data_IF_581038285538
#
_entry.id   IF_581038285538
#
_cell.length_a   1.000
_cell.length_b   1.000
_cell.length_c   1.000
_cell.angle_alpha   90.00
_cell.angle_beta   90.00
_cell.angle_gamma   90.00
#
_symmetry.space_group_name_H-M   'P 1'
#
loop_
_entity.id
_entity.type
_entity.pdbx_description
1 polymer ?
#
# COMPACT_ATOMS: atom_id res chain seq x y z
N UNK A 1 -83.37 3.41 -25.69
CA UNK A 1 -82.06 3.35 -26.35
C UNK A 1 -81.81 4.92 -26.03
N UNK A 2 -80.29 5.16 -25.38
CA UNK A 2 -79.03 4.64 -25.06
C UNK A 2 -78.89 5.07 -23.47
N UNK A 3 -78.11 4.58 -22.90
CA UNK A 3 -77.47 4.65 -21.49
C UNK A 3 -76.24 4.86 -22.11
N UNK A 4 -75.50 5.82 -21.73
CA UNK A 4 -73.70 5.66 -21.55
C UNK A 4 -73.45 5.75 -20.34
N UNK A 5 -72.57 4.54 -20.07
CA UNK A 5 -72.01 4.34 -18.96
C UNK A 5 -70.40 5.01 -19.10
N UNK A 6 -69.98 5.90 -18.36
CA UNK A 6 -68.62 6.57 -18.36
C UNK A 6 -67.55 5.59 -17.59
N UNK A 7 -66.60 4.65 -18.34
CA UNK A 7 -65.93 4.17 -17.14
C UNK A 7 -64.56 4.97 -16.91
N UNK A 8 -64.32 5.43 -15.42
CA UNK A 8 -62.81 5.98 -15.49
C UNK A 8 -61.34 4.85 -15.68
N UNK A 9 -61.25 5.02 -16.11
CA UNK A 9 -59.76 4.34 -16.44
C UNK A 9 -58.46 5.08 -15.87
N UNK A 10 -58.15 4.43 -14.67
CA UNK A 10 -57.22 5.15 -13.92
C UNK A 10 -56.27 3.94 -13.69
N UNK A 11 -55.29 4.57 -14.85
CA UNK A 11 -53.85 3.70 -15.37
C UNK A 11 -53.25 3.54 -13.67
N UNK A 12 -53.08 2.56 -13.08
CA UNK A 12 -51.82 2.40 -12.43
C UNK A 12 -50.73 2.02 -12.95
N UNK A 13 -49.62 2.93 -12.99
CA UNK A 13 -48.61 2.62 -13.55
C UNK A 13 -48.03 1.65 -11.95
N UNK A 14 -47.86 0.53 -12.03
CA UNK A 14 -46.96 -0.58 -11.43
C UNK A 14 -45.43 0.07 -12.09
N UNK A 15 -44.97 0.54 -11.38
CA UNK A 15 -43.19 0.24 -11.68
C UNK A 15 -42.61 -0.57 -11.00
N UNK A 16 -41.59 -1.55 -12.08
CA UNK A 16 -41.64 -2.26 -11.70
C UNK A 16 -39.92 -2.39 -11.06
N UNK A 17 -40.11 -2.08 -10.01
CA UNK A 17 -38.72 -2.25 -9.29
C UNK A 17 -37.84 -3.42 -9.49
N UNK A 18 -36.89 -3.36 -10.33
CA UNK A 18 -36.17 -4.12 -10.76
C UNK A 18 -35.33 -4.58 -9.42
N UNK A 19 -35.14 -5.90 -9.33
CA UNK A 19 -34.41 -6.33 -8.07
C UNK A 19 -32.53 -5.72 -8.65
N UNK A 20 -32.17 -4.59 -8.02
CA UNK A 20 -30.73 -5.03 -8.28
C UNK A 20 -29.91 -6.00 -7.03
N UNK A 21 -29.38 -6.60 -8.52
CA UNK A 21 -28.63 -7.96 -8.03
C UNK A 21 -26.88 -7.04 -7.73
N UNK A 22 -26.66 -7.21 -6.82
CA UNK A 22 -25.03 -6.50 -6.97
C UNK A 22 -24.59 -8.01 -6.89
N UNK A 23 -24.10 -8.27 -7.89
CA UNK A 23 -23.25 -9.08 -8.54
C UNK A 23 -21.47 -9.10 -7.46
N UNK A 24 -21.33 -10.12 -7.36
CA UNK A 24 -20.01 -10.50 -6.21
C UNK A 24 -18.99 -10.42 -7.46
N UNK A 25 -18.13 -9.73 -7.78
CA UNK A 25 -17.01 -10.03 -8.57
C UNK A 25 -15.73 -10.40 -7.72
N UNK A 26 -15.01 -11.49 -8.56
CA UNK A 26 -13.66 -12.18 -7.33
C UNK A 26 -12.87 -11.76 -8.55
N UNK A 27 -11.71 -11.57 -8.36
CA UNK A 27 -10.82 -11.27 -9.27
C UNK A 27 -9.37 -11.41 -8.77
N UNK A 28 -8.70 -12.62 -9.22
CA UNK A 28 -7.28 -13.05 -8.64
C UNK A 28 -6.30 -12.24 -9.89
N UNK A 29 -5.08 -11.62 -9.56
CA UNK A 29 -4.13 -11.06 -10.28
C UNK A 29 -2.99 -11.67 -9.75
N UNK A 30 -1.93 -12.71 -10.55
CA UNK A 30 -1.41 -13.89 -10.10
C UNK A 30 0.38 -13.51 -9.99
N UNK A 31 0.77 -12.06 -10.88
CA UNK A 31 1.31 -11.31 -10.64
C UNK A 31 0.86 -9.67 -10.81
N UNK A 32 1.90 -8.28 -9.87
CA UNK A 32 1.87 -7.66 -10.33
C UNK A 32 2.16 -7.27 -12.06
N UNK A 33 1.56 -5.95 -12.43
CA UNK A 33 2.04 -5.76 -14.27
C UNK A 33 3.09 -5.00 -13.70
N UNK A 34 3.33 -4.34 -12.71
CA UNK A 34 4.61 -3.59 -12.00
C UNK A 34 5.13 -3.60 -10.95
N UNK A 35 6.78 -4.27 -11.19
CA UNK A 35 7.05 -4.25 -9.83
C UNK A 35 8.37 -3.17 -10.17
N UNK A 36 8.34 -2.33 -9.00
CA UNK A 36 9.88 -1.85 -8.49
C UNK A 36 10.63 -1.68 -6.96
N UNK A 37 11.42 -1.95 -6.85
CA UNK A 37 12.35 -1.17 -6.38
C UNK A 37 12.61 0.15 -6.37
N UNK A 38 12.30 1.36 -5.44
CA UNK A 38 11.75 2.44 -5.26
C UNK A 38 13.30 2.42 -4.24
N UNK A 39 14.24 2.52 -4.71
CA UNK A 39 15.87 2.82 -3.92
C UNK A 39 16.40 3.60 -5.00
N UNK A 40 17.42 4.54 -4.36
CA UNK A 40 18.16 5.50 -5.43
C UNK A 40 19.33 4.61 -6.15
N UNK A 41 19.88 4.00 -5.68
CA UNK A 41 20.95 2.79 -6.19
C UNK A 41 20.55 1.50 -6.75
N UNK A 42 19.24 1.30 -7.16
CA UNK A 42 18.63 0.73 -7.68
C UNK A 42 19.38 0.99 -9.73
N UNK A 43 19.91 0.15 -9.83
CA UNK A 43 20.77 0.40 -11.38
C UNK A 43 20.06 -0.44 -12.08
N UNK A 44 19.09 -1.24 -11.84
CA UNK A 44 18.56 -1.95 -12.59
C UNK A 44 16.60 -1.93 -12.56
N UNK A 45 16.09 -0.91 -12.51
CA UNK A 45 14.93 -0.41 -12.33
C UNK A 45 13.85 -1.64 -13.18
N UNK A 46 12.96 -2.83 -12.67
CA UNK A 46 12.12 -3.44 -13.82
C UNK A 46 12.29 -4.93 -13.92
N UNK A 47 13.85 -4.90 -13.50
CA UNK A 47 14.12 -6.58 -13.86
C UNK A 47 15.03 -6.92 -12.87
N UNK A 48 15.00 -6.46 -11.66
CA UNK A 48 15.41 -6.97 -10.31
C UNK A 48 14.50 -8.23 -10.03
N UNK A 49 15.46 -9.69 -9.82
CA UNK A 49 14.98 -10.90 -9.29
C UNK A 49 14.64 -10.83 -7.89
N UNK A 50 15.33 -9.97 -6.85
CA UNK A 50 15.08 -9.62 -5.25
C UNK A 50 14.89 -8.00 -5.35
N UNK A 51 14.01 -7.75 -4.47
CA UNK A 51 13.20 -6.13 -3.94
C UNK A 51 13.61 -6.42 -2.48
N UNK A 52 13.90 -5.51 -1.98
CA UNK A 52 14.51 -4.97 -0.52
C UNK A 52 13.42 -4.45 0.24
N UNK A 53 13.11 -4.47 1.34
CA UNK A 53 12.42 -3.15 2.01
C UNK A 53 13.34 -2.59 3.33
N UNK A 54 13.48 -1.76 3.95
CA UNK A 54 14.31 -1.25 5.12
C UNK A 54 14.19 0.40 5.63
N UNK A 55 14.68 0.43 6.30
CA UNK A 55 15.12 1.66 7.36
C UNK A 55 16.29 2.17 6.52
N UNK A 56 16.24 4.10 7.22
CA UNK A 56 17.37 4.08 6.81
C UNK A 56 18.34 4.23 8.41
N UNK A 57 19.45 4.84 8.23
CA UNK A 57 20.19 5.43 9.85
C UNK A 57 18.65 6.76 10.51
N UNK A 58 18.54 6.50 11.64
CA UNK A 58 17.75 6.69 12.16
C UNK A 58 18.85 8.17 13.27
N UNK A 59 19.73 7.93 13.59
CA UNK A 59 20.44 9.64 13.91
C UNK A 59 21.03 10.18 12.81
N UNK A 60 21.07 9.62 11.27
CA UNK A 60 21.56 10.43 10.47
C UNK A 60 20.30 11.04 9.58
N UNK A 61 19.55 12.35 10.24
CA UNK A 61 18.03 12.31 9.40
C UNK A 61 17.92 12.91 8.04
N UNK A 62 19.50 14.01 7.84
CA UNK A 62 19.34 14.59 6.76
C UNK A 62 19.56 14.08 5.45
N UNK A 63 19.96 12.03 5.33
CA UNK A 63 20.07 11.81 4.38
C UNK A 63 18.78 10.48 4.29
N UNK A 64 18.28 10.09 2.94
CA UNK A 64 17.45 9.16 2.46
C UNK A 64 16.38 9.36 3.48
N UNK A 65 15.14 8.57 2.52
CA UNK A 65 13.93 8.40 3.88
C UNK A 65 14.03 7.81 5.26
N UNK A 66 13.24 7.99 5.82
CA UNK A 66 13.65 7.00 7.08
C UNK A 66 13.04 5.81 6.48
N UNK A 67 11.62 5.36 5.69
CA UNK A 67 11.73 4.38 5.19
C UNK A 67 12.49 3.87 3.72
N UNK A 68 13.47 3.77 3.70
CA UNK A 68 14.52 4.12 2.59
C UNK A 68 14.53 2.90 1.51
N UNK A 69 14.92 1.66 1.64
CA UNK A 69 14.12 0.67 0.47
C UNK A 69 12.28 0.42 0.43
N UNK A 70 12.10 0.75 -0.73
CA UNK A 70 10.35 0.61 -1.11
C UNK A 70 10.03 -0.18 -1.95
N UNK A 71 9.20 -1.53 -1.87
CA UNK A 71 8.71 -1.81 -3.48
C UNK A 71 7.58 -1.03 -3.68
N UNK A 72 7.27 -0.97 -4.67
CA UNK A 72 6.10 -0.77 -5.60
C UNK A 72 5.68 -2.09 -6.09
N UNK A 73 4.20 -2.50 -5.90
CA UNK A 73 3.24 -3.38 -6.97
C UNK A 73 2.24 -2.55 -7.51
N UNK A 74 2.00 -2.44 -9.09
CA UNK A 74 1.09 -2.29 -9.41
C UNK A 74 0.45 -3.21 -9.91
N UNK A 75 -1.11 -3.80 -9.89
CA UNK A 75 -1.97 -4.36 -10.82
C UNK A 75 -2.72 -3.83 -11.24
N UNK A 76 -3.18 -4.17 -12.93
CA UNK A 76 -4.05 -3.87 -13.58
C UNK A 76 -5.05 -4.60 -13.29
N UNK A 77 -6.21 -3.69 -13.57
CA UNK A 77 -8.23 -4.16 -12.58
C UNK A 77 -8.81 -3.81 -13.86
N UNK A 78 -8.43 -3.01 -14.83
CA UNK A 78 -9.53 -2.37 -15.87
C UNK A 78 -9.63 -3.02 -17.03
N UNK A 79 -9.29 -4.70 -17.06
CA UNK A 79 -9.68 -5.70 -17.83
C UNK A 79 -10.39 -6.63 -16.94
N UNK A 80 -10.77 -6.98 -15.64
CA UNK A 80 -11.17 -7.71 -14.88
C UNK A 80 -11.92 -7.14 -14.27
N UNK A 81 -12.48 -6.23 -14.43
CA UNK A 81 -13.43 -5.06 -13.65
C UNK A 81 -13.77 -4.42 -14.63
N UNK A 82 -15.58 -4.50 -15.04
CA UNK A 82 -15.77 -3.71 -16.05
C UNK A 82 -16.22 -2.29 -15.57
N UNK A 83 -15.13 -1.28 -16.04
CA UNK A 83 -15.27 -0.33 -15.93
C UNK A 83 -16.40 0.90 -16.46
N UNK A 84 -16.42 2.02 -15.42
CA UNK A 84 -18.10 2.71 -15.94
C UNK A 84 -19.42 2.10 -14.66
N UNK A 85 -19.37 1.54 -13.87
CA UNK A 85 -20.14 0.98 -13.03
C UNK A 85 -20.04 1.92 -11.56
N UNK A 86 -19.20 2.45 -11.34
CA UNK A 86 -19.29 3.46 -10.16
C UNK A 86 -19.77 3.46 -9.01
N UNK A 87 -20.24 2.08 -8.65
CA UNK A 87 -20.52 1.93 -7.17
C UNK A 87 -19.97 0.93 -6.78
N UNK A 88 -18.84 0.25 -7.25
CA UNK A 88 -18.03 -1.17 -6.16
C UNK A 88 -17.75 -0.77 -5.09
N UNK A 89 -18.57 -1.48 -4.07
CA UNK A 89 -17.80 -1.74 -2.78
C UNK A 89 -16.94 -2.66 -2.45
N UNK A 90 -15.84 -2.45 -1.83
CA UNK A 90 -14.58 -3.52 -1.97
C UNK A 90 -15.42 -4.42 -0.40
N UNK A 91 -15.35 -5.71 -0.74
CA UNK A 91 -15.42 -6.79 0.72
C UNK A 91 -14.29 -7.05 1.01
N UNK A 92 -13.18 -7.60 0.17
CA UNK A 92 -11.76 -7.68 -0.07
C UNK A 92 -11.13 -7.43 -0.23
N UNK A 93 -9.96 -7.37 0.16
CA UNK A 93 -8.65 -6.87 -1.05
C UNK A 93 -7.27 -7.74 -0.30
N UNK A 94 -6.32 -8.40 -1.02
CA UNK A 94 -5.71 -9.39 -0.29
C UNK A 94 -4.27 -9.20 -1.09
N UNK A 95 -2.80 -8.72 -0.68
CA UNK A 95 -1.87 -8.39 -1.19
C UNK A 95 -1.26 -9.88 -0.74
N UNK A 96 -0.44 -10.62 -1.34
CA UNK A 96 0.50 -11.59 -1.17
C UNK A 96 1.71 -11.46 -1.61
N UNK A 97 2.90 -11.90 -0.75
CA UNK A 97 4.34 -11.52 -1.36
C UNK A 97 5.14 -12.78 -0.78
N UNK A 98 6.28 -13.62 -1.29
CA UNK A 98 7.61 -14.53 -0.67
C UNK A 98 8.48 -13.77 -0.24
N UNK A 99 8.61 -14.29 0.73
CA UNK A 99 10.18 -14.31 1.24
C UNK A 99 11.18 -14.92 0.47
N UNK A 100 12.30 -13.97 -0.22
CA UNK A 100 13.59 -14.50 -0.76
C UNK A 100 15.05 -14.57 0.06
N UNK A 101 14.70 -14.29 1.42
CA UNK A 101 15.90 -14.43 2.54
C UNK A 101 15.71 -15.20 3.57
N UNK A 102 16.28 -16.39 4.29
CA UNK A 102 16.33 -17.42 5.07
C UNK A 102 16.59 -17.16 6.78
N UNK A 103 15.71 -17.19 7.55
CA UNK A 103 15.71 -16.78 8.72
C UNK A 103 16.55 -15.29 9.24
N UNK A 104 16.22 -14.14 8.66
CA UNK A 104 17.03 -13.16 8.86
C UNK A 104 16.47 -12.03 9.38
N UNK A 105 14.65 -12.31 9.35
CA UNK A 105 14.23 -11.29 9.96
C UNK A 105 13.19 -11.86 11.23
N UNK A 106 13.16 -11.39 12.28
CA UNK A 106 11.71 -11.63 13.21
C UNK A 106 10.56 -11.43 12.76
N UNK A 107 9.49 -11.76 12.91
CA UNK A 107 8.11 -11.94 12.28
C UNK A 107 7.35 -10.86 13.54
N UNK A 108 6.70 -9.60 12.65
CA UNK A 108 6.32 -8.92 13.24
C UNK A 108 4.92 -8.48 12.75
N UNK A 109 3.88 -8.89 13.65
CA UNK A 109 2.11 -8.92 13.09
C UNK A 109 1.88 -7.72 13.63
N UNK A 110 2.54 -6.87 14.28
CA UNK A 110 2.11 -5.71 14.50
C UNK A 110 2.37 -4.36 14.11
N UNK A 111 1.24 -3.37 13.83
CA UNK A 111 2.71 -1.91 14.09
C UNK A 111 3.08 -1.53 15.33
N UNK A 112 4.31 -1.29 14.75
CA UNK A 112 5.34 -0.13 16.02
C UNK A 112 4.76 1.38 15.87
N UNK A 113 5.08 1.74 17.28
CA UNK A 113 4.92 3.61 17.54
C UNK A 113 6.01 3.98 17.04
N UNK A 114 5.68 4.85 16.09
CA UNK A 114 6.78 5.91 14.96
C UNK A 114 7.65 6.27 15.95
N UNK A 115 7.26 6.38 17.65
CA UNK A 115 8.44 7.01 18.43
C UNK A 115 9.84 6.15 18.83
N UNK A 116 9.34 4.52 18.41
CA UNK A 116 10.58 4.03 18.46
C UNK A 116 11.60 3.97 17.70
N UNK A 117 11.43 4.41 16.33
CA UNK A 117 12.46 4.79 14.94
C UNK A 117 12.71 5.95 15.34
N UNK A 118 12.45 6.88 16.03
CA UNK A 118 13.20 8.29 16.64
C UNK A 118 14.59 8.00 17.06
N UNK A 119 15.58 9.03 16.79
CA UNK A 119 17.10 9.20 17.15
C UNK A 119 17.20 8.68 18.67
N UNK A 120 18.26 8.20 19.18
CA UNK A 120 18.62 7.66 19.97
C UNK A 120 18.35 9.12 21.06
N UNK A 121 18.72 10.09 20.76
CA UNK A 121 18.63 11.33 22.23
C UNK A 121 17.29 12.17 21.84
N UNK A 122 16.26 11.54 21.34
CA UNK A 122 14.94 12.47 21.41
C UNK A 122 14.29 11.59 22.40
N UNK A 123 13.93 12.96 23.63
CA UNK A 123 13.05 12.87 24.85
C UNK A 123 11.28 12.15 24.29
N UNK A 124 11.33 12.02 23.20
CA UNK A 124 9.68 11.86 22.88
C UNK A 124 9.99 9.91 22.89
N UNK A 125 11.35 9.36 22.44
CA UNK A 125 11.39 8.03 21.93
C UNK A 125 11.19 7.13 23.36
N UNK A 126 10.43 6.04 22.76
CA UNK A 126 9.96 5.10 23.48
C UNK A 126 10.46 3.48 23.34
N UNK A 127 10.49 2.69 23.83
CA UNK A 127 10.76 1.51 23.45
C UNK A 127 10.29 0.24 22.30
N UNK A 128 10.42 -0.34 21.75
CA UNK A 128 9.58 -1.54 21.48
C UNK A 128 9.19 -2.17 22.24
N UNK A 129 7.80 -1.88 22.05
CA UNK A 129 6.59 -2.96 22.39
C UNK A 129 6.57 -4.08 22.10
N UNK A 130 7.21 -5.00 21.22
CA UNK A 130 7.35 -6.42 21.36
C UNK A 130 8.43 -6.81 20.20
N UNK A 131 8.22 -7.46 19.62
CA UNK A 131 9.80 -8.38 18.81
C UNK A 131 9.44 -7.86 17.21
N UNK A 132 10.87 -7.52 16.65
CA UNK A 132 10.60 -7.76 15.54
C UNK A 132 10.44 -6.35 14.56
N UNK A 133 10.64 -5.69 13.21
CA UNK A 133 9.60 -4.68 12.75
C UNK A 133 8.86 -4.98 12.00
N UNK A 134 7.92 -4.34 11.45
CA UNK A 134 6.75 -4.38 11.17
C UNK A 134 6.99 -4.42 9.23
N UNK A 135 6.88 -5.60 8.53
CA UNK A 135 6.74 -5.03 7.19
C UNK A 135 5.02 -4.37 6.68
N UNK A 136 4.88 -3.35 6.36
CA UNK A 136 3.55 -2.42 6.27
C UNK A 136 3.29 -2.42 4.43
N UNK A 137 1.67 -2.40 4.34
CA UNK A 137 1.82 -2.37 2.85
C UNK A 137 0.74 -0.68 2.90
N UNK A 138 1.12 -0.02 2.06
CA UNK A 138 0.51 1.41 2.19
C UNK A 138 0.04 1.45 0.60
N UNK A 139 -0.83 2.67 0.52
CA UNK A 139 -0.99 2.96 -1.15
C UNK A 139 0.22 3.82 -1.40
N UNK A 140 0.29 4.15 -3.01
CA UNK A 140 1.35 4.98 -3.44
C UNK A 140 0.99 5.82 -4.02
N UNK A 141 1.40 7.47 -3.21
CA UNK A 141 1.65 8.80 -4.22
C UNK A 141 2.54 8.75 -4.98
N UNK A 142 1.97 10.05 -5.85
CA UNK A 142 3.01 10.15 -7.09
C UNK A 142 3.21 11.90 -7.19
N UNK A 143 4.74 12.28 -7.22
CA UNK A 143 4.91 14.22 -7.45
C UNK A 143 6.06 13.82 -8.75
N UNK A 144 6.34 15.01 -9.32
CA UNK A 144 7.19 15.15 -10.23
C UNK A 144 6.34 15.32 -11.42
N UNK A 145 5.47 15.57 -11.21
CA UNK A 145 4.04 15.60 -12.96
C UNK A 145 3.81 13.73 -13.01
N UNK A 146 3.81 12.92 -12.19
CA UNK A 146 4.33 11.54 -12.41
C UNK A 146 2.45 11.31 -11.98
N UNK A 147 1.71 10.17 -12.01
CA UNK A 147 0.47 10.05 -11.65
C UNK A 147 0.71 8.09 -12.00
N UNK A 148 -0.38 7.70 -11.02
CA UNK A 148 -1.03 6.11 -11.13
C UNK A 148 -0.86 5.71 -13.03
N UNK A 149 -1.10 6.67 -13.77
CA UNK A 149 -1.44 5.99 -15.36
C UNK A 149 0.25 6.57 -15.62
N UNK A 150 1.19 7.11 -15.49
CA UNK A 150 2.39 7.58 -16.38
C UNK A 150 3.59 6.93 -15.90
N UNK A 151 3.07 6.91 -14.49
CA UNK A 151 4.38 6.07 -13.22
C UNK A 151 4.49 4.82 -14.16
N UNK A 152 6.34 4.28 -14.40
CA UNK A 152 6.62 3.19 -14.97
C UNK A 152 7.56 2.47 -14.11
N UNK A 153 7.82 1.16 -14.43
CA UNK A 153 9.39 0.69 -13.30
C UNK A 153 10.40 1.63 -13.99
N UNK A 154 10.51 2.31 -15.26
CA UNK A 154 12.24 2.97 -15.63
C UNK A 154 11.43 4.51 -15.45
N UNK A 155 11.01 5.10 -14.55
CA UNK A 155 11.09 6.49 -14.54
C UNK A 155 11.32 7.01 -13.87
N UNK A 156 12.16 7.97 -13.90
CA UNK A 156 13.21 8.65 -12.57
C UNK A 156 12.15 8.46 -11.43
N UNK A 157 13.50 7.89 -10.38
CA UNK A 157 13.86 7.80 -9.14
C UNK A 157 13.11 9.12 -8.17
N UNK A 158 13.73 10.42 -8.63
CA UNK A 158 13.46 11.47 -7.96
C UNK A 158 13.06 12.67 -8.49
N UNK A 159 12.30 13.73 -8.16
CA UNK A 159 12.58 14.85 -8.90
C UNK A 159 13.47 15.46 -9.54
N UNK A 160 13.12 16.37 -10.83
CA UNK A 160 14.41 16.98 -11.72
C UNK A 160 15.19 17.99 -11.26
N UNK A 161 16.09 17.64 -10.60
CA UNK A 161 17.50 17.97 -9.72
C UNK A 161 17.62 18.52 -8.60
N UNK A 162 17.03 17.22 -7.96
CA UNK A 162 17.01 16.90 -6.80
C UNK A 162 18.39 15.81 -6.14
N UNK A 163 18.91 15.89 -5.33
CA UNK A 163 19.58 14.51 -4.49
C UNK A 163 18.90 13.48 -4.70
N UNK A 164 19.31 12.51 -5.16
CA UNK A 164 18.88 11.47 -4.73
C UNK A 164 19.23 10.79 -3.05
N UNK A 165 20.03 11.43 -2.48
CA UNK A 165 20.45 11.15 -0.95
C UNK A 165 19.62 12.12 -0.21
N UNK A 166 18.69 13.03 -0.75
CA UNK A 166 17.62 13.92 -0.17
C UNK A 166 16.38 13.50 0.29
N UNK A 167 15.89 13.32 1.68
CA UNK A 167 14.98 12.68 2.18
C UNK A 167 13.46 13.44 1.07
N UNK A 168 12.78 12.71 0.91
CA UNK A 168 11.46 13.32 0.46
C UNK A 168 11.06 13.34 -1.27
N UNK A 169 11.95 12.85 -2.13
CA UNK A 169 12.59 13.47 -3.01
C UNK A 169 11.58 12.55 -4.71
N UNK A 170 11.52 11.11 -4.08
CA UNK A 170 10.88 10.52 -4.89
C UNK A 170 9.75 10.43 -5.55
N UNK A 171 9.38 10.09 -6.44
CA UNK A 171 8.50 10.43 -7.81
C UNK A 171 7.39 9.84 -7.54
N UNK A 172 7.46 8.40 -7.09
CA UNK A 172 6.28 7.57 -6.13
C UNK A 172 6.94 7.26 -4.85
N UNK A 173 5.87 7.03 -3.96
CA UNK A 173 6.59 6.87 -2.57
C UNK A 173 5.14 6.09 -1.74
N UNK A 174 5.51 5.52 -0.54
CA UNK A 174 4.87 4.77 0.34
C UNK A 174 3.75 5.99 0.73
N UNK A 175 2.37 6.25 0.64
CA UNK A 175 1.74 7.31 0.92
C UNK A 175 0.16 6.44 2.53
N UNK A 176 0.10 6.87 2.89
CA UNK A 176 -0.77 6.44 3.89
C UNK A 176 -2.16 7.69 4.27
N UNK A 177 -2.98 7.47 5.29
CA UNK A 177 -4.14 8.30 5.76
C UNK A 177 -3.12 8.88 7.02
N UNK A 178 -3.15 10.15 7.30
CA UNK A 178 -3.08 10.50 8.94
C UNK A 178 -4.39 10.59 9.49
N UNK A 179 -4.13 11.29 11.49
CA UNK A 179 -5.23 11.25 11.75
C UNK A 179 -6.04 12.34 11.67
N UNK A 180 -6.08 13.25 10.50
CA UNK A 180 -6.55 14.15 9.91
C UNK A 180 -7.61 13.39 8.57
N UNK A 181 -7.31 12.05 8.05
CA UNK A 181 -7.81 11.88 7.03
C UNK A 181 -6.95 12.32 5.35
N UNK A 182 -6.05 13.28 5.79
CA UNK A 182 -4.73 13.30 4.83
C UNK A 182 -4.48 12.77 4.28
N UNK A 183 -4.08 11.82 2.81
CA UNK A 183 -3.43 11.40 1.96
C UNK A 183 -2.17 11.80 2.36
N UNK A 184 -0.85 11.17 2.67
CA UNK A 184 0.58 11.83 2.62
C UNK A 184 1.48 10.94 2.58
N UNK A 185 2.28 11.50 2.19
CA UNK A 185 3.63 10.55 1.97
C UNK A 185 4.26 10.55 3.61
N UNK A 186 4.47 8.76 4.08
CA UNK A 186 4.86 8.25 5.16
C UNK A 186 6.46 7.84 5.08
N UNK A 187 7.08 8.22 3.92
CA UNK A 187 8.42 7.58 3.76
C UNK A 187 9.08 8.87 4.94
N UNK A 188 8.91 9.26 5.83
CA UNK A 188 9.64 10.01 6.74
C UNK A 188 8.78 10.42 7.97
N UNK A 189 7.63 9.47 8.35
CA UNK A 189 6.47 9.32 9.43
C UNK A 189 7.57 9.34 10.68
N UNK A 190 8.45 8.79 10.93
CA UNK A 190 8.78 9.21 12.09
C UNK A 190 9.67 10.35 12.87
N UNK A 191 10.43 11.39 11.71
CA UNK A 191 10.79 12.12 11.31
C UNK A 191 10.10 13.43 11.34
N UNK A 192 8.70 13.43 11.05
CA UNK A 192 7.50 14.30 10.92
C UNK A 192 6.71 14.17 12.25
N UNK A 193 6.71 12.69 12.95
CA UNK A 193 6.36 12.56 13.96
C UNK A 193 4.94 12.47 14.21
N UNK A 194 4.30 11.44 13.31
CA UNK A 194 3.12 10.72 12.82
C UNK A 194 3.03 9.25 12.73
N UNK A 195 1.69 8.69 13.50
CA UNK A 195 1.87 7.27 13.15
C UNK A 195 0.43 7.03 12.28
N UNK A 196 1.45 6.35 11.20
CA UNK A 196 0.56 6.28 9.67
C UNK A 196 -0.64 5.52 9.91
N UNK A 197 -1.55 5.72 9.67
CA UNK A 197 -2.72 4.77 9.11
C UNK A 197 -2.14 3.41 7.81
N UNK A 198 -1.69 2.51 8.37
CA UNK A 198 -1.36 1.72 7.10
C UNK A 198 -2.36 0.83 6.27
N UNK A 199 -2.15 0.52 5.32
CA UNK A 199 -3.42 -0.68 4.88
C UNK A 199 -3.20 -2.12 5.17
N UNK A 200 -2.61 -2.78 5.72
CA UNK A 200 -2.27 -3.71 6.70
C UNK A 200 -0.77 -3.85 7.26
N UNK A 201 -0.70 -4.16 8.19
CA UNK A 201 0.61 -5.47 8.26
C UNK A 201 0.71 -6.45 8.31
N UNK A 202 1.88 -6.98 7.67
CA UNK A 202 2.01 -7.96 7.20
C UNK A 202 1.90 -9.68 8.11
N UNK A 203 1.37 -10.79 7.52
CA UNK A 203 1.44 -11.64 8.29
C UNK A 203 1.96 -13.03 8.01
N UNK A 204 2.21 -14.05 8.46
CA UNK A 204 2.94 -14.96 7.84
C UNK A 204 2.37 -16.42 9.02
N UNK A 205 1.25 -17.28 8.27
CA UNK A 205 0.56 -18.12 8.74
C UNK A 205 1.64 -19.24 9.35
N UNK A 206 0.96 -19.59 10.70
CA UNK A 206 1.98 -20.78 11.42
C UNK A 206 3.65 -19.66 12.01
N UNK A 207 3.29 -18.39 11.93
CA UNK A 207 4.52 -17.59 12.85
C UNK A 207 3.58 -17.27 13.95
N UNK A 208 4.63 -17.07 14.97
CA UNK A 208 4.83 -16.43 16.16
C UNK A 208 4.91 -14.76 16.47
N UNK A 209 4.89 -13.86 16.92
CA UNK A 209 5.72 -12.61 17.18
C UNK A 209 7.31 -12.76 17.27
N UNK A 210 7.97 -12.63 17.04
CA UNK A 210 9.66 -12.52 17.83
C UNK A 210 10.40 -13.50 16.70
N UNK A 211 9.61 -14.87 15.90
CA UNK A 211 10.05 -15.96 15.37
C UNK A 211 10.96 -15.49 13.82
N UNK A 212 11.90 -15.98 13.87
CA UNK A 212 12.67 -16.07 12.05
C UNK A 212 11.76 -16.47 11.19
N UNK A 213 11.96 -15.64 9.90
CA UNK A 213 10.94 -15.98 9.13
C UNK A 213 11.57 -16.79 8.05
N UNK A 214 11.29 -18.11 7.69
CA UNK A 214 11.76 -18.66 6.85
C UNK A 214 11.76 -18.49 5.41
N UNK A 215 12.82 -18.43 4.51
CA UNK A 215 12.69 -18.05 3.19
C UNK A 215 11.45 -19.01 2.29
N UNK A 216 10.98 -18.70 1.40
CA UNK A 216 9.85 -19.11 0.92
C UNK A 216 8.43 -18.95 1.41
N UNK A 217 8.62 -18.10 2.79
CA UNK A 217 7.21 -18.44 3.57
C UNK A 217 6.48 -17.08 2.98
N UNK A 218 5.04 -17.45 2.66
CA UNK A 218 4.21 -16.30 1.91
C UNK A 218 3.67 -15.29 3.39
N UNK A 219 3.54 -13.56 3.03
CA UNK A 219 3.80 -13.04 3.79
C UNK A 219 2.16 -12.21 3.04
N UNK A 220 0.94 -12.16 3.89
CA UNK A 220 0.55 -12.09 3.79
C UNK A 220 -0.19 -10.02 4.11
N UNK A 221 -1.10 -9.46 3.04
CA UNK A 221 -1.59 -8.29 3.56
C UNK A 221 -3.07 -8.25 3.19
N UNK A 222 -3.76 -8.61 4.20
CA UNK A 222 -5.43 -8.32 4.45
C UNK A 222 -5.84 -6.63 4.66
N UNK A 223 -5.79 -5.93 3.28
CA UNK A 223 -6.35 -4.68 3.36
C UNK A 223 -7.49 -3.99 4.54
N UNK A 224 -7.41 -3.53 5.50
CA UNK A 224 -8.40 -2.79 5.35
C UNK A 224 -9.68 -1.90 5.01
N UNK A 225 -10.36 -2.89 4.21
CA UNK A 225 -11.34 -1.77 3.33
C UNK A 225 -12.46 -1.41 4.11
N UNK A 226 -12.72 -1.71 5.30
CA UNK A 226 -13.82 -1.30 6.38
C UNK A 226 -13.04 0.27 6.58
N UNK A 227 -12.11 0.74 6.41
CA UNK A 227 -11.75 2.31 6.74
C UNK A 227 -12.08 3.21 5.28
N UNK A 228 -12.90 4.04 5.24
CA UNK A 228 -13.71 4.89 4.49
C UNK A 228 -12.60 4.91 3.42
N UNK A 229 -11.64 5.39 3.51
CA UNK A 229 -10.53 6.18 2.53
C UNK A 229 -9.58 4.97 2.04
N UNK A 230 -9.34 3.98 2.80
CA UNK A 230 -8.70 3.01 2.08
C UNK A 230 -9.29 2.14 0.64
N UNK A 231 -10.70 2.01 1.55
CA UNK A 231 -11.81 1.62 0.79
C UNK A 231 -11.68 2.74 -1.00
N UNK A 232 -12.11 4.07 -0.39
CA UNK A 232 -12.08 5.10 -1.67
C UNK A 232 -10.71 4.89 -2.67
N UNK A 233 -9.38 5.04 -1.82
CA UNK A 233 -8.03 4.62 -2.83
C UNK A 233 -8.53 3.26 -3.81
N UNK A 234 -8.80 2.19 -3.63
CA UNK A 234 -8.87 0.61 -3.98
C UNK A 234 -9.95 1.28 -5.45
N UNK A 235 -11.08 2.01 -5.18
CA UNK A 235 -12.20 2.11 -5.89
C UNK A 235 -11.76 3.26 -7.13
N UNK A 236 -10.87 4.20 -6.52
CA UNK A 236 -10.07 4.88 -7.52
C UNK A 236 -9.08 3.90 -8.70
N UNK A 237 -8.09 3.30 -7.69
CA UNK A 237 -7.72 2.92 -8.12
C UNK A 237 -8.24 1.39 -9.19
N UNK A 238 -8.89 0.91 -9.27
CA UNK A 238 -10.36 0.28 -9.81
C UNK A 238 -10.77 0.94 -11.33
N UNK A 239 -11.52 2.09 -10.95
CA UNK A 239 -11.58 2.47 -12.13
C UNK A 239 -10.92 3.44 -12.54
N UNK A 240 -9.50 4.09 -12.44
CA UNK A 240 -8.49 4.13 -13.24
C UNK A 240 -8.07 2.84 -14.04
N UNK A 241 -8.71 1.61 -13.32
CA UNK A 241 -7.84 0.19 -14.26
C UNK A 241 -6.27 0.37 -14.23
N UNK A 242 -6.21 0.50 -12.95
CA UNK A 242 -4.86 0.21 -12.02
C UNK A 242 -4.58 0.32 -10.56
N UNK A 243 -4.68 -0.45 -9.80
CA UNK A 243 -4.15 -0.21 -8.33
C UNK A 243 -2.38 -0.16 -8.25
N UNK A 244 -2.18 0.94 -7.17
CA UNK A 244 -0.67 0.80 -6.52
C UNK A 244 -0.64 0.55 -5.43
N UNK A 245 0.54 -0.72 -4.59
CA UNK A 245 0.52 -0.39 -3.11
C UNK A 245 1.99 -0.46 -3.29
N UNK A 246 2.53 0.07 -1.93
CA UNK A 246 4.11 0.23 -1.29
C UNK A 246 4.11 -1.22 -0.22
N UNK A 247 5.08 -1.87 -0.44
CA UNK A 247 5.29 -1.91 0.67
C UNK A 247 6.87 -1.22 1.51
N UNK A 248 6.82 -1.51 2.61
CA UNK A 248 7.88 -0.69 3.04
C UNK A 248 8.13 -1.62 4.68
N UNK A 249 9.34 -1.17 5.47
CA UNK A 249 9.82 -1.35 6.55
C UNK A 249 10.78 -0.33 7.32
N UNK A 250 10.54 -0.13 8.40
CA UNK A 250 11.33 0.84 9.58
C UNK A 250 12.76 -0.38 9.78
N UNK A 251 13.07 -1.70 9.25
CA UNK A 251 13.49 -2.15 9.76
C UNK A 251 15.27 -2.17 10.48
N UNK A 252 15.47 -1.94 11.27
CA UNK A 252 17.16 -0.86 11.61
C UNK A 252 18.11 -1.83 10.56
N UNK A 253 18.88 -0.78 10.08
CA UNK A 253 20.01 -1.40 9.20
C UNK A 253 21.56 -0.66 9.82
N UNK A 254 22.10 -1.60 9.68
CA UNK A 254 23.58 -0.61 9.67
C UNK A 254 23.95 -1.06 8.47
N UNK A 255 25.11 0.16 7.69
CA UNK A 255 25.19 0.12 7.09
C UNK A 255 25.91 -1.22 6.31
N UNK A 256 25.89 -1.81 5.09
CA UNK A 256 26.30 -3.39 4.52
C UNK A 256 25.82 -4.34 5.65
N UNK A 257 25.12 -4.36 6.41
CA UNK A 257 24.33 -5.22 7.03
C UNK A 257 23.19 -5.61 5.61
N UNK A 258 23.33 -7.14 5.58
CA UNK A 258 22.08 -7.85 5.34
C UNK A 258 20.74 -8.18 5.61
N UNK A 259 21.01 -7.62 7.13
CA UNK A 259 19.27 -8.18 7.99
C UNK A 259 18.34 -6.90 7.88
N UNK A 260 17.68 -7.43 6.48
CA UNK A 260 16.42 -6.53 5.93
C UNK A 260 15.63 -7.55 5.22
N UNK A 261 14.30 -7.23 5.40
CA UNK A 261 13.31 -8.16 3.66
C UNK A 261 13.60 -8.48 3.09
N UNK A 262 13.47 -9.31 2.39
CA UNK A 262 13.95 -9.59 0.71
C UNK A 262 12.81 -10.14 0.29
N UNK A 263 11.97 -10.23 -0.71
CA UNK A 263 11.49 -10.78 -1.87
C UNK A 263 11.78 -11.08 -3.43
#
# INVERSE_FOLDING_TARGET
MKTSVLFLITAFMSGIAAPAFADVIDIQLNQPALDRWMYPFNSTPGTRSVLTTFGSDRDNQTQFDARDGQILLAFDTGASVPIGSGAYEILEAEVSISFANDMVVQYDPSSDPWQMFLPTGDARRVNDPDAGQPIELAGVGFRGGFTAATFKENSAYAVSGASYLSPGVRNAFAACYDSANNFVDMSNNPRVGFQPNVFAVGQVAGLTAGQLIPQDSVMTFQVNVADANIQNYLRQGIEAGRTFFSLSSLTFVAQQSGNYPAF
#
